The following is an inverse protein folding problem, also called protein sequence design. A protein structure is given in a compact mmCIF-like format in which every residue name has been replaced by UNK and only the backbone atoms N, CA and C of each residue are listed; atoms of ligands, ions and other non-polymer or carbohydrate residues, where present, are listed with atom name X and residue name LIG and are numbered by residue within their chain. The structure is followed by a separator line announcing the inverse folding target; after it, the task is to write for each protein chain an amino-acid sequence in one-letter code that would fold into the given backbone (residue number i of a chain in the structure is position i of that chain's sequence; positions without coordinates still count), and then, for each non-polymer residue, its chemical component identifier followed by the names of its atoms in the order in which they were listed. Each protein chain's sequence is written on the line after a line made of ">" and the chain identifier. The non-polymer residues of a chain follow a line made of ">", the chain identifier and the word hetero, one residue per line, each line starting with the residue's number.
data_IF_640960960321
#
_entry.id   IF_640960960321
#
_cell.length_a   1.000
_cell.length_b   1.000
_cell.length_c   1.000
_cell.angle_alpha   90.00
_cell.angle_beta   90.00
_cell.angle_gamma   90.00
#
_symmetry.space_group_name_H-M   'P 1'
#
loop_
_entity.id
_entity.type
_entity.pdbx_description
1 polymer ?
#
# COMPACT_ATOMS: atom_id res chain seq x y z
N UNK A 1 -49.54 -11.73 17.74
CA UNK A 1 -48.16 -11.69 18.27
C UNK A 1 -47.34 -11.53 17.05
N UNK A 2 -46.52 -10.35 16.98
CA UNK A 2 -45.91 -9.92 15.99
C UNK A 2 -44.97 -10.53 16.62
N UNK A 3 -43.86 -11.49 15.77
CA UNK A 3 -42.39 -11.62 16.49
C UNK A 3 -41.14 -10.54 15.82
N UNK A 4 -41.13 -9.56 16.46
CA UNK A 4 -39.18 -8.71 15.58
C UNK A 4 -38.54 -9.70 15.98
N UNK A 5 -38.29 -10.33 14.12
CA UNK A 5 -36.57 -10.83 13.94
C UNK A 5 -35.96 -9.67 14.35
N UNK A 6 -35.06 -9.47 15.73
CA UNK A 6 -33.95 -8.59 15.44
C UNK A 6 -32.62 -9.03 14.76
N UNK A 7 -32.52 -8.69 13.28
CA UNK A 7 -31.10 -8.84 12.57
C UNK A 7 -30.55 -7.83 13.19
N UNK A 8 -29.59 -8.33 14.12
CA UNK A 8 -28.59 -8.24 14.46
C UNK A 8 -27.52 -8.22 13.18
N UNK A 9 -26.95 -7.60 12.57
CA UNK A 9 -25.91 -6.66 11.84
C UNK A 9 -24.84 -7.45 12.61
N UNK A 10 -24.10 -8.54 12.70
CA UNK A 10 -23.04 -8.79 13.12
C UNK A 10 -21.96 -8.36 12.11
N UNK A 11 -21.19 -7.29 12.48
CA UNK A 11 -19.97 -6.71 11.68
C UNK A 11 -19.48 -8.02 11.04
N UNK A 12 -18.68 -8.39 9.87
CA UNK A 12 -18.37 -9.27 9.39
C UNK A 12 -16.79 -8.94 9.49
N UNK A 13 -16.80 -9.76 10.42
CA UNK A 13 -15.30 -10.30 11.32
C UNK A 13 -14.38 -10.88 10.37
N UNK A 14 -13.32 -10.37 10.12
CA UNK A 14 -12.57 -11.51 9.62
C UNK A 14 -11.68 -12.61 10.81
N UNK A 15 -11.71 -14.10 10.35
CA UNK A 15 -11.50 -14.62 11.17
C UNK A 15 -10.00 -14.92 11.22
N UNK A 16 -9.53 -15.17 12.68
CA UNK A 16 -7.99 -15.24 12.90
C UNK A 16 -7.41 -16.13 12.52
N UNK A 17 -6.39 -16.62 11.82
CA UNK A 17 -5.91 -17.46 11.42
C UNK A 17 -5.89 -18.21 10.35
N UNK A 18 -6.87 -17.81 9.10
CA UNK A 18 -7.65 -17.59 8.10
C UNK A 18 -6.23 -17.85 6.67
N UNK A 19 -6.30 -18.58 6.00
CA UNK A 19 -5.21 -18.34 4.97
C UNK A 19 -5.72 -17.48 3.62
N UNK A 20 -4.33 -16.23 3.30
CA UNK A 20 -4.80 -14.99 2.70
C UNK A 20 -3.51 -15.18 1.82
N UNK A 21 -3.93 -14.99 0.80
CA UNK A 21 -2.86 -14.31 -0.50
C UNK A 21 -3.31 -12.62 -1.06
N UNK A 22 -2.23 -12.60 -0.87
CA UNK A 22 -1.34 -10.69 -1.32
C UNK A 22 -0.94 -11.24 -2.36
N UNK A 23 -1.94 -10.28 -3.21
CA UNK A 23 -1.64 -9.80 -4.44
C UNK A 23 -0.74 -8.57 -4.83
N UNK A 24 -0.44 -8.16 -6.12
CA UNK A 24 0.58 -7.35 -6.64
C UNK A 24 -0.35 -5.89 -6.50
N UNK A 25 0.07 -5.15 -5.75
CA UNK A 25 -0.92 -3.76 -6.04
C UNK A 25 0.21 -2.95 -7.00
N UNK A 26 -1.57 -2.23 -7.56
CA UNK A 26 -1.45 -1.73 -8.73
C UNK A 26 -1.16 -0.25 -8.25
N UNK A 27 -0.88 0.65 -9.74
CA UNK A 27 -0.43 1.93 -9.04
C UNK A 27 -1.59 2.78 -9.92
N UNK A 28 -2.60 3.58 -9.57
CA UNK A 28 -3.74 4.31 -10.15
C UNK A 28 -3.00 5.71 -11.19
N UNK A 29 -3.66 5.38 -12.40
CA UNK A 29 -2.88 6.61 -13.33
C UNK A 29 -3.37 7.77 -12.75
N UNK A 30 -2.34 8.48 -12.68
CA UNK A 30 -1.71 9.69 -12.23
C UNK A 30 -1.49 10.16 -10.76
N UNK A 31 -1.28 8.74 -9.78
CA UNK A 31 -1.01 8.48 -8.59
C UNK A 31 0.37 9.31 -8.34
N UNK A 32 0.84 9.68 -9.15
CA UNK A 32 2.19 9.96 -9.13
C UNK A 32 2.64 12.01 -9.56
N UNK A 33 3.27 12.25 -8.99
CA UNK A 33 3.98 14.06 -10.13
C UNK A 33 4.85 13.23 -10.51
N UNK A 34 4.91 13.99 -12.03
CA UNK A 34 5.89 13.73 -13.24
C UNK A 34 7.38 13.32 -12.96
N UNK A 35 7.71 13.99 -11.10
CA UNK A 35 9.13 13.65 -11.04
C UNK A 35 9.56 12.67 -10.05
N UNK A 36 8.30 11.80 -9.79
CA UNK A 36 8.59 10.81 -8.49
C UNK A 36 8.62 9.46 -9.65
N UNK A 37 9.78 8.63 -9.62
CA UNK A 37 9.46 7.18 -10.01
C UNK A 37 9.32 6.26 -9.06
N UNK A 38 8.30 5.57 -9.55
CA UNK A 38 7.51 4.21 -8.72
C UNK A 38 8.19 2.79 -9.02
N UNK A 39 9.17 2.97 -9.46
CA UNK A 39 9.82 1.78 -10.01
C UNK A 39 10.33 0.57 -8.71
N UNK A 40 9.12 -0.68 -9.12
CA UNK A 40 8.98 -1.88 -8.48
C UNK A 40 8.50 -1.92 -7.06
N UNK A 41 7.22 -0.26 -7.40
CA UNK A 41 6.88 0.46 -6.15
C UNK A 41 5.20 -0.67 -5.94
N UNK A 42 4.50 -1.78 -6.99
CA UNK A 42 4.31 -2.54 -7.32
C UNK A 42 4.45 -3.93 -6.11
N UNK A 43 5.55 -4.36 -6.69
CA UNK A 43 6.18 -5.68 -5.80
C UNK A 43 6.44 -5.49 -4.92
N UNK A 44 7.17 -4.09 -3.77
CA UNK A 44 7.33 -4.03 -2.82
C UNK A 44 6.41 -3.61 -1.68
N UNK A 45 5.07 -2.89 -2.57
CA UNK A 45 4.14 -2.89 -1.41
C UNK A 45 3.74 -3.88 -1.25
N UNK A 46 3.53 -5.01 -1.67
CA UNK A 46 2.98 -6.40 -1.39
C UNK A 46 3.81 -7.26 -0.42
N UNK A 47 5.28 -7.15 -0.59
CA UNK A 47 6.60 -7.43 0.16
C UNK A 47 6.25 -6.77 1.81
N UNK A 48 5.76 -5.21 1.45
CA UNK A 48 5.90 -4.47 2.80
C UNK A 48 4.47 -4.95 3.62
N UNK A 49 3.40 -5.25 2.95
CA UNK A 49 1.97 -5.47 3.63
C UNK A 49 2.18 -7.37 4.04
N UNK A 50 2.65 -8.36 3.50
CA UNK A 50 3.54 -9.67 4.01
C UNK A 50 4.44 -9.49 5.20
N UNK A 51 5.48 -9.29 5.01
CA UNK A 51 6.14 -9.05 6.00
C UNK A 51 5.46 -8.27 7.33
N UNK A 52 4.33 -7.34 7.31
CA UNK A 52 3.70 -6.89 8.70
C UNK A 52 2.59 -7.91 8.90
N UNK A 53 2.11 -8.40 8.10
CA UNK A 53 1.12 -9.11 8.44
C UNK A 53 1.45 -10.83 8.92
N UNK A 54 3.07 -11.40 8.70
CA UNK A 54 3.84 -12.42 9.12
C UNK A 54 3.95 -12.21 10.77
N UNK A 55 5.09 -10.78 11.07
CA UNK A 55 5.02 -10.59 12.14
C UNK A 55 3.45 -9.88 13.24
N UNK A 56 2.38 -9.89 12.93
CA UNK A 56 1.45 -9.72 13.56
C UNK A 56 0.93 -11.11 14.06
N UNK A 57 1.12 -12.01 12.89
CA UNK A 57 0.59 -13.81 13.50
C UNK A 57 -1.02 -13.49 13.31
N UNK A 58 -1.94 -12.68 12.80
CA UNK A 58 -3.15 -12.48 12.27
C UNK A 58 -4.32 -13.53 11.19
N UNK A 59 -3.12 -14.14 10.59
CA UNK A 59 -3.50 -14.76 9.25
C UNK A 59 -1.91 -15.37 8.91
N UNK A 60 -2.66 -17.16 8.69
CA UNK A 60 -1.30 -17.43 7.12
C UNK A 60 -1.38 -17.19 5.99
N UNK A 61 -0.42 -16.56 6.55
CA UNK A 61 0.52 -15.68 4.77
C UNK A 61 0.71 -16.49 3.68
N UNK A 62 0.24 -16.85 2.47
CA UNK A 62 0.76 -17.60 1.38
C UNK A 62 2.03 -17.00 0.88
N UNK A 63 3.34 -18.09 1.05
CA UNK A 63 4.25 -17.42 -0.02
C UNK A 63 3.74 -16.87 -1.21
N UNK A 64 4.78 -15.68 -1.37
CA UNK A 64 4.23 -15.17 -2.45
C UNK A 64 4.87 -15.18 -3.95
N UNK A 65 6.01 -15.91 -4.10
CA UNK A 65 6.65 -16.35 -5.49
C UNK A 65 5.54 -18.00 -5.59
N UNK A 66 5.10 -18.71 -4.74
CA UNK A 66 4.07 -19.63 -4.77
C UNK A 66 3.32 -18.58 -4.95
N UNK A 67 2.17 -17.93 -4.87
CA UNK A 67 1.00 -17.47 -5.20
C UNK A 67 1.19 -17.17 -6.72
N UNK A 68 1.83 -15.98 -6.90
CA UNK A 68 2.42 -15.52 -7.86
C UNK A 68 2.75 -16.58 -9.20
N UNK A 69 3.28 -17.36 -8.72
CA UNK A 69 3.38 -19.02 -9.72
C UNK A 69 2.21 -19.52 -10.68
N UNK A 70 1.57 -19.61 -9.26
CA UNK A 70 0.32 -20.69 -9.54
C UNK A 70 -0.66 -19.54 -10.49
N UNK A 71 -0.61 -18.36 -10.55
CA UNK A 71 -1.61 -17.44 -10.99
C UNK A 71 -1.22 -17.20 -12.53
N UNK A 72 0.24 -16.96 -12.27
CA UNK A 72 0.28 -16.31 -13.76
C UNK A 72 0.26 -18.09 -14.72
N UNK A 73 0.79 -19.28 -14.42
CA UNK A 73 0.53 -20.38 -14.75
C UNK A 73 -1.32 -20.59 -15.19
N UNK A 74 -1.68 -20.00 -14.45
CA UNK A 74 -3.24 -19.84 -14.86
C UNK A 74 -3.66 -18.63 -15.61
N UNK A 75 -2.81 -17.78 -16.15
CA UNK A 75 -3.08 -16.68 -16.85
C UNK A 75 -4.19 -16.04 -16.17
N UNK A 76 -4.30 -15.68 -15.09
CA UNK A 76 -4.98 -14.75 -14.21
C UNK A 76 -4.09 -13.33 -14.27
N UNK A 77 -4.62 -12.13 -14.14
CA UNK A 77 -4.25 -10.86 -14.21
C UNK A 77 -4.70 -10.45 -12.63
N UNK A 78 -4.00 -10.46 -12.03
CA UNK A 78 -3.72 -9.83 -10.58
C UNK A 78 -3.09 -8.37 -9.94
N UNK A 79 -2.56 -7.61 -10.89
CA UNK A 79 -2.11 -6.36 -10.35
C UNK A 79 -3.25 -5.46 -10.32
N UNK A 80 -3.81 -4.83 -8.96
CA UNK A 80 -4.30 -4.20 -8.50
C UNK A 80 -5.70 -4.31 -7.87
N UNK A 81 -6.73 -3.79 -8.86
CA UNK A 81 -8.14 -4.03 -8.39
C UNK A 81 -8.56 -5.44 -9.14
N UNK A 82 -9.31 -6.50 -8.35
CA UNK A 82 -9.32 -7.86 -8.71
C UNK A 82 -11.26 -7.70 -8.95
N UNK A 83 -11.67 -8.49 -9.76
CA UNK A 83 -13.19 -8.57 -9.73
C UNK A 83 -13.33 -9.98 -8.99
N UNK A 84 -14.98 -9.78 -8.53
CA UNK A 84 -15.43 -11.18 -7.67
C UNK A 84 -15.02 -12.53 -8.29
N UNK A 85 -14.99 -12.73 -9.98
CA UNK A 85 -15.16 -13.98 -10.12
C UNK A 85 -13.49 -14.43 -10.36
N UNK A 86 -12.74 -13.04 -10.64
CA UNK A 86 -11.56 -13.58 -10.44
C UNK A 86 -10.83 -14.38 -9.24
N UNK A 87 -11.29 -12.81 -7.95
CA UNK A 87 -11.08 -13.58 -6.72
C UNK A 87 -11.34 -14.87 -6.58
N UNK A 88 -12.43 -15.60 -6.64
CA UNK A 88 -13.18 -16.72 -6.77
C UNK A 88 -12.07 -17.43 -6.78
N UNK A 89 -11.83 -17.84 -8.48
CA UNK A 89 -10.99 -18.47 -9.48
C UNK A 89 -9.02 -18.74 -8.27
N UNK A 90 -8.87 -17.72 -7.79
CA UNK A 90 -7.87 -17.36 -7.43
C UNK A 90 -7.90 -18.29 -6.17
N UNK A 91 -9.16 -17.99 -5.62
CA UNK A 91 -9.55 -18.58 -3.94
C UNK A 91 -9.23 -20.17 -4.00
N UNK A 92 -10.04 -20.96 -5.28
CA UNK A 92 -9.91 -22.04 -5.35
C UNK A 92 -8.54 -22.41 -5.85
N UNK A 93 -8.06 -21.91 -6.92
CA UNK A 93 -6.76 -22.21 -7.46
C UNK A 93 -5.56 -22.30 -6.25
N UNK A 94 -5.28 -21.28 -5.16
CA UNK A 94 -4.75 -21.12 -4.03
C UNK A 94 -5.54 -21.95 -2.28
N UNK A 95 -6.43 -22.37 -2.33
CA UNK A 95 -7.12 -22.57 -1.18
C UNK A 95 -7.35 -21.52 -0.43
N UNK A 96 -7.59 -20.62 -0.50
CA UNK A 96 -7.25 -19.54 0.43
C UNK A 96 -8.48 -18.84 0.87
N UNK A 97 -9.00 -18.07 1.92
CA UNK A 97 -10.02 -17.93 2.52
C UNK A 97 -10.50 -16.62 1.91
N UNK A 98 -9.26 -15.83 1.85
CA UNK A 98 -8.79 -14.02 1.77
C UNK A 98 -8.03 -14.11 0.46
N UNK A 99 -8.36 -12.58 0.21
CA UNK A 99 -7.39 -12.59 -1.06
C UNK A 99 -7.55 -11.08 -0.29
N UNK A 100 -6.29 -10.08 -0.59
CA UNK A 100 -5.80 -8.91 -0.07
C UNK A 100 -5.47 -8.28 -1.64
N UNK A 101 -6.06 -7.67 -2.01
CA UNK A 101 -5.64 -6.54 -3.75
C UNK A 101 -5.53 -5.12 -2.91
N UNK A 102 -5.39 -4.29 -4.16
CA UNK A 102 -5.04 -3.01 -4.25
C UNK A 102 -4.49 -1.73 -4.81
N UNK A 103 -4.37 -1.21 -4.41
CA UNK A 103 -3.53 0.11 -5.28
C UNK A 103 -3.21 0.98 -4.07
N UNK A 104 -1.70 1.33 -5.09
CA UNK A 104 -1.09 2.76 -4.74
C UNK A 104 -2.00 4.29 -5.12
N UNK A 105 -2.57 4.89 -4.73
CA UNK A 105 -3.43 5.96 -4.94
C UNK A 105 -2.66 7.23 -4.82
N UNK A 106 -1.93 7.53 -4.33
CA UNK A 106 -0.96 8.86 -4.58
C UNK A 106 0.52 8.32 -4.17
N UNK A 107 1.22 9.23 -4.44
CA UNK A 107 2.13 9.47 -4.12
C UNK A 107 2.74 11.01 -4.42
N UNK A 108 2.94 11.74 -3.13
CA UNK A 108 3.66 13.13 -3.52
C UNK A 108 4.25 13.42 -2.85
N UNK A 109 4.83 14.94 -3.13
CA UNK A 109 6.05 15.48 -2.84
C UNK A 109 5.37 17.08 -2.31
N UNK A 110 6.03 17.50 -0.69
CA UNK A 110 5.97 18.59 -0.29
C UNK A 110 7.30 19.18 -0.22
N UNK A 111 7.57 20.40 -0.56
CA UNK A 111 9.13 21.41 -0.24
C UNK A 111 7.93 22.23 1.03
N UNK A 112 9.15 22.69 2.04
CA UNK A 112 8.87 23.32 2.86
C UNK A 112 10.79 23.75 3.73
N UNK A 113 10.64 25.18 3.19
CA UNK A 113 11.77 25.31 3.40
C UNK A 113 11.81 26.85 3.89
N UNK A 114 13.26 27.38 4.96
CA UNK A 114 13.14 29.12 4.83
C UNK A 114 14.60 29.29 4.60
N UNK A 115 15.27 30.66 4.40
CA UNK A 115 16.51 31.04 4.12
C UNK A 115 16.30 32.54 4.86
N UNK A 116 17.82 32.30 5.86
CA UNK A 116 18.01 32.96 6.82
C UNK A 116 19.49 33.68 6.19
N UNK A 117 20.37 34.82 5.85
CA UNK A 117 21.50 35.48 5.80
C UNK A 117 22.65 34.25 4.59
N UNK A 118 21.37 34.18 3.85
CA UNK A 118 21.91 33.24 2.54
C UNK A 118 22.11 31.63 2.38
N UNK A 119 22.27 31.19 4.07
CA UNK A 119 22.14 30.00 4.01
C UNK A 119 20.63 29.14 4.10
N UNK A 120 19.96 28.19 3.18
CA UNK A 120 18.31 27.60 3.88
C UNK A 120 18.43 26.70 4.14
N UNK A 121 17.58 25.84 4.54
CA UNK A 121 17.18 24.58 5.36
C UNK A 121 16.02 24.47 4.43
N UNK A 122 16.13 23.48 3.87
CA UNK A 122 14.61 22.62 2.66
C UNK A 122 14.29 20.98 2.90
N UNK A 123 13.18 21.41 3.75
CA UNK A 123 12.20 20.04 4.07
C UNK A 123 11.91 19.55 2.81
N UNK A 124 12.49 18.54 2.21
CA UNK A 124 11.10 17.65 1.63
C UNK A 124 10.33 16.72 2.55
N UNK A 125 9.04 16.31 2.04
CA UNK A 125 8.29 15.40 2.85
C UNK A 125 7.49 14.55 1.52
N UNK A 126 7.88 12.98 1.41
CA UNK A 126 7.00 12.21 0.61
C UNK A 126 6.12 11.74 1.09
N UNK A 127 5.11 11.83 0.76
CA UNK A 127 3.44 11.49 1.31
C UNK A 127 2.98 10.31 0.36
N UNK A 128 2.83 8.62 0.84
CA UNK A 128 2.08 7.94 0.20
C UNK A 128 0.88 7.24 0.65
N UNK A 129 -0.18 7.54 -0.15
CA UNK A 129 -1.76 6.70 -0.02
C UNK A 129 -1.83 5.09 -0.47
N UNK A 130 -2.04 4.47 0.44
CA UNK A 130 -2.44 2.96 -0.69
C UNK A 130 -4.16 2.99 0.33
N UNK A 131 -4.73 1.93 -0.86
CA UNK A 131 -5.85 1.47 -0.26
C UNK A 131 -5.46 -0.05 -0.75
N UNK A 132 -6.50 -1.20 0.15
CA UNK A 132 -6.40 -2.24 0.45
C UNK A 132 -7.93 -2.77 -0.08
N UNK A 133 -7.93 -3.85 -0.26
CA UNK A 133 -9.54 -4.43 -0.37
C UNK A 133 -9.29 -6.27 0.16
N UNK A 134 -9.84 -6.36 0.92
CA UNK A 134 -9.72 -7.69 1.15
C UNK A 134 -11.27 -8.52 0.62
N UNK A 135 -10.98 -9.70 0.01
CA UNK A 135 -12.32 -10.77 -0.56
C UNK A 135 -12.40 -11.73 -0.17
N UNK A 136 -13.35 -11.80 0.03
CA UNK A 136 -14.00 -13.25 0.94
C UNK A 136 -13.91 -14.37 -0.72
N UNK A 137 -13.29 -15.34 -0.83
CA UNK A 137 -12.62 -16.01 -1.92
C UNK A 137 -14.23 -17.02 -2.59
N UNK A 138 -15.02 -17.53 -1.41
CA UNK A 138 -15.99 -18.16 -1.71
C UNK A 138 -17.10 -17.52 -2.33
N UNK A 139 -17.28 -15.88 -1.83
CA UNK A 139 -18.46 -15.13 -2.43
C UNK A 139 -17.98 -14.09 -3.76
N UNK A 140 -16.93 -13.78 -3.19
CA UNK A 140 -16.44 -12.99 -4.23
C UNK A 140 -16.36 -11.66 -3.89
N UNK A 141 -16.91 -11.69 -2.58
CA UNK A 141 -17.64 -10.37 -2.25
C UNK A 141 -16.29 -8.96 -1.31
N UNK A 142 -16.15 -7.86 -1.23
CA UNK A 142 -15.18 -7.08 -0.57
C UNK A 142 -15.76 -7.14 0.81
N UNK A 143 -15.12 -7.63 1.96
CA UNK A 143 -15.49 -7.40 3.12
C UNK A 143 -14.99 -6.21 3.65
N UNK A 144 -13.89 -6.40 3.77
CA UNK A 144 -13.62 -4.70 4.01
C UNK A 144 -12.88 -3.85 2.97
N UNK A 145 -12.67 -2.66 3.23
CA UNK A 145 -11.49 -1.43 2.55
C UNK A 145 -10.65 -0.76 3.94
N UNK A 146 -9.34 -0.73 3.64
CA UNK A 146 -8.29 -0.56 4.41
C UNK A 146 -7.69 0.48 3.49
N UNK A 147 -6.91 1.58 4.31
CA UNK A 147 -6.15 2.85 3.85
C UNK A 147 -4.99 2.61 4.53
N UNK A 148 -3.78 3.09 4.01
CA UNK A 148 -2.73 3.56 4.74
C UNK A 148 -1.95 5.05 4.03
N UNK A 149 -1.23 5.63 5.25
CA UNK A 149 -1.00 6.52 4.67
C UNK A 149 0.21 6.85 5.30
N UNK A 150 1.46 6.71 4.45
CA UNK A 150 3.02 6.91 4.96
C UNK A 150 3.48 8.14 4.54
N UNK A 151 4.37 9.06 5.25
CA UNK A 151 5.18 10.12 5.00
C UNK A 151 6.92 9.71 5.80
N UNK A 152 8.11 9.99 4.59
CA UNK A 152 9.13 9.99 4.70
C UNK A 152 9.83 11.52 4.35
N UNK A 153 10.35 12.30 5.24
CA UNK A 153 10.96 13.22 5.04
C UNK A 153 12.62 13.17 5.04
N UNK A 154 13.01 13.76 4.41
CA UNK A 154 14.73 14.28 4.35
C UNK A 154 14.66 15.80 4.22
N UNK A 155 15.73 16.54 5.34
CA UNK A 155 16.27 17.69 5.22
C UNK A 155 17.91 17.74 4.50
N UNK A 156 17.63 18.76 3.56
CA UNK A 156 19.27 19.49 2.99
C UNK A 156 19.14 20.84 3.63
N UNK A 157 20.01 21.16 3.29
CA UNK A 157 20.84 22.33 3.55
C UNK A 157 21.04 23.24 2.11
N UNK A 158 20.96 24.47 1.62
CA UNK A 158 20.61 25.11 0.35
C UNK A 158 21.86 26.65 1.34
N UNK A 159 23.41 26.23 0.98
CA UNK A 159 24.33 27.17 0.71
C UNK A 159 24.44 28.03 -0.39
N UNK A 160 24.03 29.32 -0.12
CA UNK A 160 24.28 30.29 -1.34
C UNK A 160 26.07 30.28 -1.83
N UNK A 161 26.96 30.07 -2.38
CA UNK A 161 27.85 30.52 -2.73
C UNK A 161 28.14 31.81 -2.60
N UNK A 162 28.78 32.66 -2.11
CA UNK A 162 29.14 34.21 -2.42
C UNK A 162 30.17 33.90 -3.15
N UNK A 163 29.97 34.09 -4.82
CA UNK A 163 30.62 34.68 -5.87
C UNK A 163 29.75 34.96 -7.07
N UNK A 164 29.12 35.72 -7.64
CA UNK A 164 29.21 36.44 -8.74
C UNK A 164 28.34 35.28 -9.74
N UNK A 165 27.55 34.58 -9.29
CA UNK A 165 26.72 33.67 -10.63
C UNK A 165 25.80 33.17 -9.91
N UNK A 166 24.43 32.91 -10.01
CA UNK A 166 23.23 32.20 -10.20
C UNK A 166 23.75 30.59 -9.65
N UNK A 167 24.35 29.78 -9.10
CA UNK A 167 24.07 28.11 -8.93
C UNK A 167 22.81 28.17 -8.83
N UNK A 168 22.14 27.32 -9.88
CA UNK A 168 21.26 26.73 -9.68
C UNK A 168 21.29 25.51 -8.94
N UNK A 169 21.07 25.29 -7.65
CA UNK A 169 21.31 23.48 -6.90
C UNK A 169 19.91 23.61 -6.93
N UNK A 170 19.66 22.10 -8.23
CA UNK A 170 19.67 21.02 -8.30
C UNK A 170 18.14 21.13 -7.74
N UNK A 171 17.14 20.65 -9.27
CA UNK A 171 16.06 19.49 -9.24
C UNK A 171 16.16 18.70 -7.62
N UNK A 172 14.96 19.21 -6.75
CA UNK A 172 14.90 18.56 -5.65
C UNK A 172 15.08 16.76 -5.39
N UNK A 173 16.38 16.20 -6.10
CA UNK A 173 16.24 14.48 -5.84
C UNK A 173 15.39 14.32 -4.62
N UNK A 174 14.32 13.25 -5.21
CA UNK A 174 13.05 12.59 -4.34
C UNK A 174 14.06 10.84 -4.50
N UNK A 175 15.23 10.82 -3.29
CA UNK A 175 15.36 9.15 -3.70
C UNK A 175 14.62 8.45 -3.45
N UNK A 176 14.78 7.67 -4.40
CA UNK A 176 14.13 6.46 -3.96
C UNK A 176 14.31 5.64 -2.44
N UNK A 177 14.84 5.66 -2.04
CA UNK A 177 14.40 5.28 -0.36
C UNK A 177 13.77 6.65 0.68
N UNK A 178 13.29 7.22 -0.17
CA UNK A 178 12.50 8.22 0.31
C UNK A 178 10.89 7.63 0.10
N UNK A 179 10.60 7.44 -1.21
CA UNK A 179 9.36 7.01 -1.72
C UNK A 179 9.46 5.60 -1.07
N UNK A 180 10.23 4.58 -1.21
CA UNK A 180 9.64 3.44 -0.64
C UNK A 180 9.89 3.53 0.92
N UNK A 181 10.09 4.26 1.95
CA UNK A 181 9.92 4.50 3.05
C UNK A 181 8.52 5.13 3.24
N UNK A 182 7.92 6.04 2.82
CA UNK A 182 6.79 6.39 2.72
C UNK A 182 5.76 5.27 2.15
N UNK A 183 5.66 4.36 1.22
CA UNK A 183 5.03 3.46 0.90
C UNK A 183 5.38 2.11 2.11
N UNK A 184 5.92 1.77 2.52
CA UNK A 184 6.59 1.05 3.53
C UNK A 184 5.65 1.11 5.04
N UNK A 185 5.78 2.73 5.59
CA UNK A 185 4.74 3.13 6.37
C UNK A 185 3.05 3.39 6.21
N UNK A 186 3.07 3.33 5.08
CA UNK A 186 1.49 3.05 4.42
C UNK A 186 1.13 1.81 4.36
N UNK A 187 1.65 0.79 3.85
CA UNK A 187 1.43 -0.20 4.16
C UNK A 187 1.45 -0.83 5.29
N UNK A 188 2.26 -0.57 6.17
CA UNK A 188 1.94 -0.83 7.73
C UNK A 188 0.76 -0.32 8.44
N UNK A 189 0.60 1.41 8.05
CA UNK A 189 -0.30 1.35 8.47
C UNK A 189 -1.88 0.77 8.13
N UNK A 190 -1.95 0.16 6.92
CA UNK A 190 -3.11 0.19 6.03
C UNK A 190 -3.15 -1.69 6.91
N UNK A 191 -2.32 -2.49 7.02
CA UNK A 191 -1.96 -3.45 7.83
C UNK A 191 -2.88 -3.00 9.53
N UNK A 192 -2.36 -2.02 9.82
CA UNK A 192 -2.48 -1.86 11.19
C UNK A 192 -4.21 -1.62 11.10
N UNK A 193 -4.78 -0.61 10.52
CA UNK A 193 -6.36 -0.36 10.29
C UNK A 193 -6.63 -2.39 10.06
N UNK A 194 -6.41 -3.16 9.15
CA UNK A 194 -6.65 -4.27 8.85
C UNK A 194 -6.95 -5.25 10.04
N UNK A 195 -5.84 -5.39 10.82
CA UNK A 195 -5.82 -6.46 11.95
C UNK A 195 -6.89 -5.77 13.14
N UNK A 196 -7.34 -4.44 13.04
CA UNK A 196 -8.10 -4.43 13.73
C UNK A 196 -10.32 -4.59 13.38
N UNK A 197 -10.15 -5.44 12.80
CA UNK A 197 -11.00 -6.08 12.31
C UNK A 197 -11.31 -7.73 12.38
N UNK A 198 -9.92 -8.32 12.82
CA UNK A 198 -9.61 -9.67 13.25
C UNK A 198 -9.92 -10.00 14.47
N UNK A 199 -10.92 -10.81 14.86
CA UNK A 199 -11.30 -11.63 15.85
C UNK A 199 -10.63 -13.05 16.26
#
# INVERSE_FOLDING_TARGET
>A
MAGLLSVSGSALALDRNSEIAIMDFGTRPGATEAEISLNNAEYVTSEYIIDRLVDDKCFLVKEKDFVMGQVNDAAISTVGIIDPDTAKKIGALLNVKYILCGNITNVSLSEAGGSLGGAGLTKNTVQAHIIGRVMDTDTGNILYMTKGTGKSASTYTKVKGVVGGTIRFGTVQVTQDSVHNAIQKAAYAMVDELNKKVI
#
